data_IF_930102185216
#
_entry.id   IF_930102185216
#
_cell.length_a   1.000
_cell.length_b   1.000
_cell.length_c   1.000
_cell.angle_alpha   90.00
_cell.angle_beta   90.00
_cell.angle_gamma   90.00
#
_symmetry.space_group_name_H-M   'P 1'
#
loop_
_entity.id
_entity.type
_entity.pdbx_description
1 polymer ?
#
# COMPACT_ATOMS: atom_id res chain seq x y z
N UNK A 1 -34.02 9.30 -20.40
CA UNK A 1 -33.79 9.47 -18.65
C UNK A 1 -32.68 9.92 -18.53
N UNK A 2 -32.62 11.12 -17.71
CA UNK A 2 -30.91 11.31 -17.28
C UNK A 2 -30.94 10.61 -15.99
N UNK A 3 -30.28 9.38 -16.02
CA UNK A 3 -29.50 9.27 -14.52
C UNK A 3 -28.98 9.82 -14.20
N UNK A 4 -29.17 10.96 -13.27
CA UNK A 4 -28.70 11.68 -12.33
C UNK A 4 -28.00 11.04 -11.28
N UNK A 5 -26.89 11.18 -10.93
CA UNK A 5 -25.95 10.53 -9.62
C UNK A 5 -26.75 11.06 -8.52
N UNK A 6 -27.05 9.97 -7.44
CA UNK A 6 -27.37 10.41 -6.34
C UNK A 6 -26.35 10.81 -5.41
N UNK A 7 -26.18 12.28 -5.15
CA UNK A 7 -25.09 12.65 -3.96
C UNK A 7 -24.95 12.24 -3.30
N UNK A 8 -26.18 12.48 -2.40
CA UNK A 8 -26.76 11.91 -0.95
C UNK A 8 -26.25 10.37 -0.85
N UNK A 9 -26.70 9.47 -1.38
CA UNK A 9 -25.73 8.36 -1.47
C UNK A 9 -24.55 8.23 -1.45
N UNK A 10 -23.82 8.53 -2.45
CA UNK A 10 -22.61 9.02 -2.49
C UNK A 10 -21.56 9.30 -1.30
N UNK A 11 -21.98 10.68 -0.98
CA UNK A 11 -21.94 11.16 0.52
C UNK A 11 -21.44 10.79 1.57
N UNK A 12 -22.62 9.80 1.10
CA UNK A 12 -22.86 8.66 3.01
C UNK A 12 -21.50 7.84 2.78
N UNK A 13 -20.78 7.56 1.59
CA UNK A 13 -19.97 6.48 1.72
C UNK A 13 -19.00 7.05 2.04
N UNK A 14 -18.44 8.33 1.96
CA UNK A 14 -17.03 8.94 2.17
C UNK A 14 -16.09 8.66 3.33
N UNK A 15 -16.82 8.62 4.29
CA UNK A 15 -16.58 8.37 5.57
C UNK A 15 -16.32 7.06 5.75
N UNK A 16 -16.20 5.73 5.21
CA UNK A 16 -16.35 4.45 5.03
C UNK A 16 -14.60 5.11 4.22
N UNK A 17 -14.46 5.09 3.20
CA UNK A 17 -14.02 5.12 2.08
C UNK A 17 -12.50 6.11 2.57
N UNK A 18 -12.82 6.93 3.29
CA UNK A 18 -11.46 7.79 4.17
C UNK A 18 -10.70 6.72 5.23
N UNK A 19 -11.52 6.08 6.04
CA UNK A 19 -10.99 5.01 7.13
C UNK A 19 -10.52 3.96 6.56
N UNK A 20 -10.33 3.50 5.05
CA UNK A 20 -10.75 2.18 4.29
C UNK A 20 -9.24 3.12 3.76
N UNK A 21 -8.67 3.52 3.21
CA UNK A 21 -7.68 4.55 2.69
C UNK A 21 -6.53 5.11 3.85
N UNK A 22 -6.85 5.59 5.01
CA UNK A 22 -6.03 5.85 6.12
C UNK A 22 -5.53 4.64 6.50
N UNK A 23 -6.26 3.79 6.84
CA UNK A 23 -5.66 2.02 7.01
C UNK A 23 -4.63 1.27 5.62
N UNK A 24 -5.11 1.71 4.37
CA UNK A 24 -4.54 1.83 3.41
C UNK A 24 -2.91 1.98 3.36
N UNK A 25 -3.32 3.09 3.84
CA UNK A 25 -1.54 3.92 3.67
C UNK A 25 -1.18 3.25 5.22
N UNK A 26 -1.68 2.80 5.99
CA UNK A 26 -0.66 3.05 7.34
C UNK A 26 -0.38 1.50 7.05
N UNK A 27 -0.33 0.40 6.25
CA UNK A 27 -0.30 -0.81 5.83
C UNK A 27 1.20 -0.94 5.24
N UNK A 28 1.82 0.39 4.85
CA UNK A 28 2.59 0.38 4.11
C UNK A 28 3.72 -0.20 4.63
N UNK A 29 3.83 1.14 6.05
CA UNK A 29 4.97 0.59 6.93
C UNK A 29 4.71 -0.68 7.92
N UNK A 30 3.90 -1.36 8.03
CA UNK A 30 3.14 -2.75 8.41
C UNK A 30 3.85 -3.73 7.67
N UNK A 31 3.88 -3.83 6.07
CA UNK A 31 4.40 -4.66 5.18
C UNK A 31 6.34 -4.61 4.88
N UNK A 32 6.94 -2.99 4.94
CA UNK A 32 8.12 -2.82 4.80
C UNK A 32 8.64 -3.40 6.15
N UNK A 33 8.00 -3.02 7.38
CA UNK A 33 8.42 -3.49 8.88
C UNK A 33 8.41 -5.00 9.05
N UNK A 34 7.47 -5.93 8.81
CA UNK A 34 7.18 -7.27 8.58
C UNK A 34 8.34 -7.85 7.60
N UNK A 35 8.44 -7.51 6.72
CA UNK A 35 9.23 -7.66 5.31
C UNK A 35 10.72 -8.09 5.98
N UNK A 36 11.55 -6.65 6.55
CA UNK A 36 12.98 -6.19 7.05
C UNK A 36 13.09 -7.58 8.05
N UNK A 37 12.12 -7.28 9.07
CA UNK A 37 12.52 -8.29 10.20
C UNK A 37 11.88 -10.10 9.99
N UNK A 38 11.17 -10.28 9.24
CA UNK A 38 11.49 -11.74 8.75
C UNK A 38 12.80 -11.70 7.87
N UNK A 39 13.19 -11.33 7.14
CA UNK A 39 14.25 -11.42 6.36
C UNK A 39 16.23 -11.47 6.88
N UNK A 40 15.69 -10.90 8.11
CA UNK A 40 16.97 -10.60 9.31
C UNK A 40 16.65 -12.15 10.28
N UNK A 41 15.22 -12.30 10.72
CA UNK A 41 15.32 -13.68 11.64
C UNK A 41 15.90 -14.71 10.42
N UNK A 42 15.72 -14.93 9.25
CA UNK A 42 15.67 -15.90 8.69
C UNK A 42 17.50 -15.59 7.41
N UNK A 43 18.12 -14.47 8.15
CA UNK A 43 19.37 -14.26 7.48
C UNK A 43 19.34 -14.43 5.83
N UNK A 44 18.11 -13.90 5.29
CA UNK A 44 17.68 -13.29 3.84
C UNK A 44 18.22 -11.76 3.44
N UNK A 45 19.09 -11.97 2.70
CA UNK A 45 19.30 -10.73 1.55
C UNK A 45 18.66 -10.11 0.61
N UNK A 46 17.61 -10.61 0.19
CA UNK A 46 16.92 -10.57 -1.14
C UNK A 46 15.29 -11.19 -0.47
N UNK A 47 14.37 -10.88 -1.30
CA UNK A 47 12.94 -11.29 -0.82
C UNK A 47 12.22 -10.60 -1.80
N UNK A 48 10.59 -10.98 -2.34
CA UNK A 48 10.24 -10.63 -2.97
C UNK A 48 8.23 -10.29 -2.01
N UNK A 49 8.52 -8.80 -2.28
CA UNK A 49 6.91 -8.45 -1.26
C UNK A 49 6.22 -8.28 -2.41
N UNK A 50 4.81 -9.00 -2.53
CA UNK A 50 3.69 -8.93 -3.39
C UNK A 50 2.38 -8.11 -3.36
N UNK A 51 2.23 -6.73 -3.78
CA UNK A 51 1.36 -6.20 -3.86
C UNK A 51 0.50 -5.51 -4.70
N UNK A 52 -0.53 -4.87 -4.09
CA UNK A 52 -1.56 -3.91 -5.25
C UNK A 52 -0.75 -3.13 -5.57
N UNK A 53 -1.01 -2.50 -6.73
CA UNK A 53 -0.70 -1.25 -7.38
C UNK A 53 -0.38 -0.10 -6.61
N UNK A 54 -1.76 -0.14 -5.67
CA UNK A 54 -1.95 0.83 -4.69
C UNK A 54 -0.58 1.14 -3.77
N UNK A 55 0.05 0.37 -3.71
CA UNK A 55 1.13 0.40 -2.40
C UNK A 55 2.41 0.80 -2.92
N UNK A 56 2.39 1.21 -4.44
CA UNK A 56 3.98 1.31 -4.63
C UNK A 56 4.60 2.52 -4.39
N UNK A 57 3.64 3.29 -4.68
CA UNK A 57 4.62 4.88 -3.97
C UNK A 57 4.36 4.86 -2.40
N UNK A 58 4.06 4.70 -1.90
CA UNK A 58 4.09 4.33 -0.30
C UNK A 58 5.38 3.38 -0.26
N UNK A 59 5.44 2.55 -0.26
CA UNK A 59 6.39 1.12 -0.43
C UNK A 59 8.06 1.72 -0.72
N UNK A 60 8.07 2.48 -1.66
CA UNK A 60 9.06 2.72 -2.91
C UNK A 60 9.49 4.41 -1.77
N UNK A 61 8.73 4.82 -1.43
CA UNK A 61 9.33 5.90 -0.27
C UNK A 61 9.63 5.44 0.99
N UNK A 62 9.43 4.48 1.52
CA UNK A 62 9.57 3.98 2.74
C UNK A 62 10.83 3.34 2.68
N UNK A 63 10.88 2.61 1.61
CA UNK A 63 11.99 1.83 1.09
C UNK A 63 13.72 2.58 0.87
N UNK A 64 13.29 4.00 0.13
CA UNK A 64 14.38 5.29 0.15
C UNK A 64 14.62 5.59 1.54
N UNK A 65 13.46 5.87 2.08
CA UNK A 65 13.74 6.60 3.87
C UNK A 65 14.60 5.53 4.85
N UNK A 66 14.46 4.66 4.28
CA UNK A 66 15.23 3.31 5.44
C UNK A 66 16.30 2.37 4.49
N UNK A 67 16.64 3.23 3.80
CA UNK A 67 17.79 2.90 2.88
C UNK A 67 17.71 1.40 2.49
N UNK A 68 16.70 1.19 1.95
CA UNK A 68 16.56 -0.24 1.32
C UNK A 68 17.04 -0.56 -0.03
N UNK A 69 17.59 -1.37 -0.85
CA UNK A 69 17.50 -1.45 -1.89
C UNK A 69 16.76 -2.16 -2.57
N UNK A 70 15.98 -1.23 -3.55
CA UNK A 70 14.55 -2.42 -4.07
C UNK A 70 14.77 -2.11 -5.98
N UNK A 71 13.91 -3.31 -6.35
CA UNK A 71 12.92 -3.32 -8.03
C UNK A 71 11.64 -3.15 -7.86
N UNK A 72 11.21 -2.39 -8.71
CA UNK A 72 9.66 -2.76 -8.80
C UNK A 72 9.24 -3.39 -10.52
N UNK A 73 8.48 -4.35 -9.98
CA UNK A 73 8.53 -5.32 -11.13
C UNK A 73 7.02 -5.00 -11.20
N UNK A 74 6.19 -4.61 -12.31
CA UNK A 74 4.68 -4.39 -12.71
C UNK A 74 4.20 -5.62 -14.08
N UNK A 75 3.57 -6.58 -13.63
CA UNK A 75 3.00 -7.49 -14.73
C UNK A 75 2.36 -6.37 -15.78
N UNK A 76 2.36 -7.06 -17.32
CA UNK A 76 2.21 -6.40 -18.49
C UNK A 76 0.81 -7.16 -18.84
#
# INVERSE_FOLDING_TARGET
MEEGYDIGEILSGISGAIEFYKTAVERDSAMIKNTVERMTKENRRVSALVTGGYHTEGLTKLMKENALSYLVIVPK
#
